data_IF_231455958961
#
_entry.id   IF_231455958961
#
_cell.length_a   1.000
_cell.length_b   1.000
_cell.length_c   1.000
_cell.angle_alpha   90.00
_cell.angle_beta   90.00
_cell.angle_gamma   90.00
#
_symmetry.space_group_name_H-M   'P 1'
#
loop_
_entity.id
_entity.type
_entity.pdbx_description
1 polymer ?
#
# COMPACT_ATOMS: atom_id res chain seq x y z
N UNK A 1 -12.01 8.06 -20.74
CA UNK A 1 -10.31 9.47 -19.80
C UNK A 1 -10.13 8.59 -18.64
N UNK A 2 -9.21 7.47 -18.64
CA UNK A 2 -9.15 6.81 -17.87
C UNK A 2 -7.79 8.00 -16.64
N UNK A 3 -8.53 8.27 -15.47
CA UNK A 3 -7.68 8.70 -14.40
C UNK A 3 -6.56 7.78 -14.07
N UNK A 4 -5.34 7.77 -14.35
CA UNK A 4 -4.20 6.68 -13.68
C UNK A 4 -3.61 7.67 -12.63
N UNK A 5 -3.18 7.12 -11.72
CA UNK A 5 -2.31 7.37 -10.17
C UNK A 5 -0.79 7.46 -11.19
N UNK A 6 -0.34 8.64 -11.19
CA UNK A 6 0.89 8.43 -11.73
C UNK A 6 2.34 8.70 -10.73
N UNK A 7 3.78 8.22 -11.58
CA UNK A 7 4.65 8.26 -10.52
C UNK A 7 5.34 7.54 -9.97
N UNK A 8 4.43 5.70 -9.90
CA UNK A 8 4.57 4.86 -9.35
C UNK A 8 6.11 4.32 -9.32
N UNK A 9 6.38 4.21 -10.81
CA UNK A 9 8.18 3.75 -11.13
C UNK A 9 8.52 5.05 -10.92
N UNK A 10 8.39 5.90 -10.71
CA UNK A 10 9.56 7.23 -10.43
C UNK A 10 9.89 7.16 -8.90
N UNK A 11 9.19 6.80 -7.86
CA UNK A 11 9.39 6.56 -6.50
C UNK A 11 10.06 4.74 -6.54
N UNK A 12 9.64 3.54 -6.91
CA UNK A 12 10.56 2.52 -7.05
C UNK A 12 11.66 2.93 -7.12
N UNK A 13 12.05 4.00 -8.41
CA UNK A 13 13.31 3.59 -8.96
C UNK A 13 14.35 4.65 -8.01
N UNK A 14 13.62 5.76 -7.25
CA UNK A 14 13.98 6.26 -6.62
C UNK A 14 14.49 5.87 -5.26
N UNK A 15 13.89 4.73 -4.70
CA UNK A 15 14.58 3.79 -3.51
C UNK A 15 15.54 2.90 -3.58
N UNK A 16 15.12 2.16 -5.01
CA UNK A 16 15.88 1.01 -5.63
C UNK A 16 17.25 1.31 -5.78
N UNK A 17 17.29 2.49 -5.90
CA UNK A 17 19.04 3.12 -6.36
C UNK A 17 19.74 3.75 -4.70
N UNK A 18 18.74 3.13 -3.53
CA UNK A 18 19.61 3.48 -2.24
C UNK A 18 20.65 2.78 -2.08
N UNK A 19 20.49 1.43 -2.59
CA UNK A 19 21.68 0.22 -2.63
C UNK A 19 21.30 -0.77 -1.28
N UNK A 20 21.67 -1.87 -0.47
CA UNK A 20 21.40 -2.27 0.61
C UNK A 20 21.20 -1.78 1.40
N UNK A 21 19.85 -1.50 1.73
CA UNK A 21 19.13 -0.76 2.94
C UNK A 21 18.39 -2.76 3.54
N UNK A 22 18.43 -2.57 5.31
CA UNK A 22 17.31 -3.32 5.41
C UNK A 22 15.90 -2.47 5.67
N UNK A 23 15.19 -4.06 5.19
CA UNK A 23 14.11 -3.69 4.97
C UNK A 23 13.23 -2.64 5.27
N UNK A 24 13.03 -3.16 7.18
CA UNK A 24 12.60 -1.74 8.10
C UNK A 24 13.38 -0.95 8.11
N UNK A 25 14.40 -0.69 7.72
CA UNK A 25 14.91 1.31 7.69
C UNK A 25 14.26 1.67 6.58
N UNK A 26 14.53 0.78 5.22
CA UNK A 26 13.85 0.91 4.02
C UNK A 26 11.84 1.62 4.31
N UNK A 27 11.45 0.40 4.53
CA UNK A 27 9.43 0.83 5.20
C UNK A 27 9.73 2.67 6.05
N UNK A 28 10.75 2.17 6.85
CA UNK A 28 10.59 4.04 7.57
C UNK A 28 10.94 4.91 7.13
N UNK A 29 12.24 4.96 5.68
CA UNK A 29 12.25 5.93 4.97
C UNK A 29 11.00 6.38 4.35
N UNK A 30 11.14 5.19 3.22
CA UNK A 30 9.59 5.45 2.64
C UNK A 30 8.26 5.89 3.19
N UNK A 31 7.61 5.52 4.21
CA UNK A 31 6.13 5.74 5.16
C UNK A 31 6.65 7.25 5.38
N UNK A 32 7.84 7.66 6.35
CA UNK A 32 8.15 8.99 6.48
C UNK A 32 8.13 10.17 5.76
N UNK A 33 8.89 9.68 4.41
CA UNK A 33 8.78 10.42 2.72
C UNK A 33 7.21 10.55 2.56
N UNK A 34 6.18 9.71 2.60
CA UNK A 34 4.59 9.59 2.08
C UNK A 34 4.01 10.55 3.48
N UNK A 35 4.43 9.93 4.82
CA UNK A 35 3.59 10.78 6.05
C UNK A 35 3.84 12.66 5.47
N UNK A 36 5.14 12.95 5.81
CA UNK A 36 5.52 14.44 5.40
C UNK A 36 5.13 14.84 4.10
N UNK A 37 4.62 14.13 3.06
CA UNK A 37 4.08 14.49 2.01
C UNK A 37 2.83 15.05 2.61
N UNK A 38 1.91 13.92 2.93
CA UNK A 38 0.74 14.03 3.58
C UNK A 38 0.60 14.96 4.32
N UNK A 39 1.13 15.07 5.44
CA UNK A 39 1.37 16.73 6.22
C UNK A 39 1.31 17.98 5.48
N UNK A 40 2.30 17.68 4.70
CA UNK A 40 2.40 19.38 3.74
C UNK A 40 1.46 19.72 2.93
N UNK A 41 0.14 18.56 2.52
CA UNK A 41 -0.68 18.95 1.68
C UNK A 41 -2.59 19.11 2.88
N UNK A 42 -1.99 18.71 3.50
CA UNK A 42 -3.16 19.52 4.85
C UNK A 42 -2.76 19.59 5.92
N UNK A 43 -3.68 20.15 6.84
CA UNK A 43 -3.47 21.79 7.65
C UNK A 43 -3.00 21.27 9.15
N UNK A 44 -1.92 20.64 9.26
CA UNK A 44 -1.63 19.93 10.35
C UNK A 44 -0.88 20.74 11.03
N UNK A 45 -1.04 20.42 12.48
CA UNK A 45 -0.26 21.48 13.47
C UNK A 45 1.14 21.67 13.55
N UNK A 46 1.90 22.82 14.19
CA UNK A 46 3.20 22.80 14.27
C UNK A 46 3.39 21.10 14.75
N UNK A 47 2.43 20.49 16.48
CA UNK A 47 2.85 19.44 17.03
C UNK A 47 2.97 18.39 16.09
N UNK A 48 1.97 18.03 15.54
CA UNK A 48 2.24 16.91 14.52
C UNK A 48 3.43 16.90 13.53
N UNK A 49 3.65 17.93 13.17
CA UNK A 49 4.82 17.89 12.22
C UNK A 49 6.36 18.00 12.92
N UNK A 50 5.96 18.53 14.37
CA UNK A 50 7.54 18.17 15.75
C UNK A 50 7.49 16.17 15.35
N UNK A 51 5.88 16.04 15.90
CA UNK A 51 5.86 14.51 16.47
C UNK A 51 6.60 14.15 15.33
N UNK A 52 5.99 13.91 13.75
CA UNK A 52 6.88 13.45 13.06
C UNK A 52 8.37 13.65 12.58
N UNK A 53 8.88 14.50 12.69
CA UNK A 53 10.08 15.01 12.70
C UNK A 53 10.89 14.58 13.52
N UNK A 54 10.78 14.07 14.71
CA UNK A 54 11.32 13.62 16.35
C UNK A 54 11.54 11.80 15.52
N UNK A 55 10.35 11.39 14.87
CA UNK A 55 10.60 10.09 14.45
C UNK A 55 11.52 10.56 13.19
N UNK A 56 11.48 11.19 12.64
CA UNK A 56 12.66 11.38 11.01
C UNK A 56 14.08 10.99 11.58
N UNK A 57 14.13 11.22 12.78
CA UNK A 57 15.67 12.19 13.47
C UNK A 57 16.39 10.75 13.75
N UNK A 58 15.75 9.46 13.57
CA UNK A 58 16.05 8.12 14.05
C UNK A 58 16.43 7.44 13.10
N UNK A 59 15.92 7.95 11.94
CA UNK A 59 16.76 7.84 10.25
C UNK A 59 18.14 8.04 10.24
N UNK A 60 19.53 7.58 10.11
CA UNK A 60 20.89 7.50 9.80
C UNK A 60 21.08 8.87 8.91
N UNK A 61 21.46 9.78 9.79
CA UNK A 61 21.88 11.20 8.81
C UNK A 61 22.13 10.67 7.20
N UNK A 62 22.89 9.80 7.33
CA UNK A 62 22.95 9.57 5.70
C UNK A 62 21.91 9.24 4.68
N UNK A 63 20.74 9.34 5.08
CA UNK A 63 19.38 8.36 4.42
C UNK A 63 18.28 9.69 4.75
N UNK A 64 18.85 10.87 5.87
CA UNK A 64 17.81 11.99 5.68
C UNK A 64 17.64 13.14 4.67
N UNK A 65 18.52 12.97 3.78
CA UNK A 65 18.59 14.23 2.45
C UNK A 65 17.16 13.38 1.59
N UNK A 66 16.58 12.00 1.97
CA UNK A 66 15.52 11.38 1.12
C UNK A 66 14.04 12.15 1.48
N UNK A 67 14.30 12.35 2.74
CA UNK A 67 13.18 12.56 3.89
C UNK A 67 12.67 14.13 2.88
N UNK A 68 13.44 14.55 2.22
CA UNK A 68 13.21 16.39 2.07
C UNK A 68 13.59 16.27 0.56
N UNK A 69 14.27 15.26 -0.64
CA UNK A 69 15.04 15.34 -1.25
C UNK A 69 13.62 14.70 -2.96
N UNK A 70 14.30 14.04 -3.10
CA UNK A 70 13.25 13.35 -4.69
C UNK A 70 12.76 12.21 -4.02
N UNK A 71 12.82 11.59 -3.54
CA UNK A 71 11.90 10.75 -2.68
C UNK A 71 10.57 11.30 -2.48
N UNK A 72 10.92 12.86 -0.90
CA UNK A 72 9.77 13.57 -0.70
C UNK A 72 8.90 14.31 -1.86
N UNK A 73 9.42 14.82 -2.67
CA UNK A 73 8.85 15.54 -4.42
C UNK A 73 8.23 14.46 -4.80
N UNK A 74 8.29 13.32 -4.77
CA UNK A 74 7.60 12.38 -5.93
C UNK A 74 6.71 11.74 -5.17
N UNK A 75 6.66 11.43 -3.29
CA UNK A 75 6.15 11.63 -2.52
C UNK A 75 4.94 11.87 -2.80
N UNK A 76 5.16 13.59 -3.03
CA UNK A 76 3.97 14.65 -2.92
C UNK A 76 3.63 15.08 -3.66
N UNK A 77 3.71 14.16 -5.16
CA UNK A 77 2.98 14.70 -6.34
C UNK A 77 2.28 13.59 -6.53
N UNK A 78 2.41 11.74 -5.68
CA UNK A 78 1.83 11.57 -5.86
C UNK A 78 0.58 11.22 -4.93
N UNK A 79 0.41 11.70 -3.63
CA UNK A 79 -0.18 11.90 -2.74
C UNK A 79 -1.50 12.98 -3.56
N UNK A 80 -0.76 13.68 -4.43
CA UNK A 80 -1.76 14.94 -4.82
C UNK A 80 -2.69 14.33 -5.84
N UNK A 81 -1.75 13.95 -7.19
CA UNK A 81 -2.68 13.05 -7.98
C UNK A 81 -3.86 11.39 -7.33
N UNK A 82 -3.27 11.34 -6.20
CA UNK A 82 -4.01 10.41 -5.11
C UNK A 82 -5.61 10.89 -4.81
N UNK A 83 -5.28 12.22 -4.47
CA UNK A 83 -6.03 12.87 -3.65
C UNK A 83 -6.94 13.64 -5.00
N UNK A 84 -6.94 13.87 -5.98
CA UNK A 84 -7.48 13.99 -6.81
C UNK A 84 -8.12 12.95 -7.48
N UNK A 85 -7.58 12.06 -7.64
CA UNK A 85 -8.30 10.45 -8.20
C UNK A 85 -9.67 10.19 -7.39
N UNK A 86 -9.30 10.13 -5.93
CA UNK A 86 -10.54 9.85 -4.94
C UNK A 86 -11.32 10.93 -4.57
N UNK A 87 -11.18 12.31 -5.13
CA UNK A 87 -12.46 13.26 -5.25
C UNK A 87 -13.01 13.69 -6.43
N UNK A 88 -11.99 13.43 -7.81
CA UNK A 88 -12.92 13.51 -8.95
C UNK A 88 -14.10 12.67 -9.25
N UNK A 89 -13.80 11.59 -8.78
CA UNK A 89 -14.18 10.36 -9.21
C UNK A 89 -15.63 10.22 -8.65
N UNK A 90 -16.42 11.26 -8.55
CA UNK A 90 -17.99 11.53 -8.21
C UNK A 90 -18.65 10.82 -9.06
N UNK A 91 -18.31 10.48 -10.15
CA UNK A 91 -19.20 9.80 -11.65
C UNK A 91 -18.74 8.66 -12.12
N UNK A 92 -19.44 7.62 -12.05
CA UNK A 92 -19.04 6.59 -12.83
C UNK A 92 -17.75 5.81 -12.76
N UNK A 93 -16.31 6.35 -12.32
CA UNK A 93 -15.42 5.63 -12.62
C UNK A 93 -15.48 4.62 -11.15
N UNK A 94 -15.40 5.18 -10.08
CA UNK A 94 -15.47 4.56 -9.11
C UNK A 94 -16.29 3.06 -8.89
N UNK A 95 -17.50 3.44 -9.57
CA UNK A 95 -18.56 1.77 -9.64
C UNK A 95 -17.82 0.85 -10.38
N UNK A 96 -16.37 1.30 -11.57
CA UNK A 96 -15.81 0.16 -11.73
C UNK A 96 -14.62 -0.52 -10.91
N UNK A 97 -13.83 0.73 -10.53
CA UNK A 97 -12.57 0.38 -9.59
C UNK A 97 -12.77 -0.47 -8.50
N UNK A 98 -14.27 -0.10 -7.75
CA UNK A 98 -15.19 -0.75 -6.54
C UNK A 98 -15.41 -1.98 -6.79
N UNK A 99 -15.92 -2.41 -8.16
CA UNK A 99 -16.36 -3.86 -8.50
C UNK A 99 -15.35 -4.66 -8.79
N UNK A 100 -15.65 -5.50 -7.81
CA UNK A 100 -14.86 -6.95 -7.92
C UNK A 100 -14.39 -7.46 -9.37
N UNK A 101 -15.78 -7.95 -9.82
CA UNK A 101 -15.81 -8.71 -11.19
C UNK A 101 -14.71 -7.99 -12.38
N UNK A 102 -14.91 -6.41 -12.06
CA UNK A 102 -14.61 -5.54 -13.07
C UNK A 102 -12.86 -5.94 -12.97
N UNK A 103 -12.20 -6.16 -11.71
CA UNK A 103 -11.09 -6.01 -11.54
C UNK A 103 -10.28 -7.48 -12.03
N UNK A 104 -11.13 -8.13 -11.49
CA UNK A 104 -10.95 -10.07 -12.11
C UNK A 104 -10.79 -9.87 -13.77
N UNK A 105 -11.11 -9.08 -14.39
CA UNK A 105 -11.21 -8.98 -15.62
C UNK A 105 -10.19 -8.15 -16.13
N UNK A 106 -9.96 -6.97 -15.41
CA UNK A 106 -8.75 -6.34 -15.89
C UNK A 106 -7.41 -7.27 -15.56
N UNK A 107 -7.23 -7.89 -13.93
CA UNK A 107 -5.86 -9.09 -14.03
C UNK A 107 -5.67 -10.11 -15.05
N UNK A 108 -6.83 -10.57 -14.84
CA UNK A 108 -6.54 -11.70 -16.26
C UNK A 108 -6.18 -11.76 -17.86
N UNK A 109 -6.63 -10.18 -18.36
CA UNK A 109 -6.28 -9.30 -19.00
C UNK A 109 -4.99 -8.81 -19.22
N UNK A 110 -4.38 -8.36 -18.00
CA UNK A 110 -3.40 -7.46 -18.03
C UNK A 110 -1.89 -8.08 -17.35
N UNK A 111 -2.67 -8.93 -16.28
CA UNK A 111 -1.36 -9.71 -15.30
C UNK A 111 -1.76 -11.25 -16.46
N UNK A 112 -2.56 -11.45 -16.53
CA UNK A 112 -2.59 -12.88 -16.72
C UNK A 112 -2.57 -14.27 -15.91
N UNK A 113 -1.71 -14.85 -16.25
CA UNK A 113 -1.68 -16.70 -15.37
C UNK A 113 0.20 -15.94 -14.32
N UNK A 114 -0.49 -16.06 -13.15
CA UNK A 114 1.14 -16.06 -12.06
C UNK A 114 1.25 -17.48 -11.54
N UNK A 115 2.36 -17.79 -10.87
CA UNK A 115 2.44 -19.27 -10.01
C UNK A 115 1.94 -18.76 -8.74
N UNK A 116 1.66 -17.56 -8.09
CA UNK A 116 1.24 -17.35 -6.70
C UNK A 116 0.15 -15.82 -6.29
N UNK A 117 -0.59 -16.01 -5.46
CA UNK A 117 -1.51 -14.35 -5.01
C UNK A 117 -0.58 -14.37 -3.50
N UNK A 118 -0.41 -13.38 -3.23
CA UNK A 118 -0.23 -13.14 -2.09
C UNK A 118 -0.87 -11.42 -1.77
N UNK A 119 -1.83 -11.83 -0.53
CA UNK A 119 -2.67 -10.89 -0.44
C UNK A 119 -2.83 -10.07 1.11
N UNK A 120 -2.06 -8.74 1.00
CA UNK A 120 -2.04 -8.30 2.29
C UNK A 120 -3.05 -8.01 3.06
N UNK A 121 -3.54 -8.26 3.95
CA UNK A 121 -4.24 -7.58 5.08
C UNK A 121 -3.97 -6.18 5.37
N UNK A 122 -4.85 -5.01 4.94
CA UNK A 122 -4.72 -4.06 5.38
C UNK A 122 -3.15 -3.39 4.80
N UNK A 123 -2.74 -4.04 4.11
CA UNK A 123 -1.36 -3.66 3.14
C UNK A 123 -1.71 -2.15 2.06
N UNK A 124 -0.32 -1.62 2.65
CA UNK A 124 -0.65 -0.21 2.24
C UNK A 124 0.73 -0.02 1.14
N UNK A 125 0.29 1.11 0.68
CA UNK A 125 0.96 2.21 -0.35
C UNK A 125 2.57 1.64 -0.05
N UNK A 126 3.09 2.00 1.28
CA UNK A 126 4.38 2.32 1.97
C UNK A 126 5.10 0.69 1.98
N UNK A 127 3.99 -0.39 2.60
CA UNK A 127 4.85 -1.69 2.62
C UNK A 127 5.02 -1.91 0.81
N UNK A 128 3.74 -2.23 0.01
CA UNK A 128 4.35 -2.00 -1.39
C UNK A 128 5.33 -1.41 -2.00
N UNK A 129 5.46 -0.20 -2.05
CA UNK A 129 6.53 0.15 -2.50
C UNK A 129 7.86 -0.40 -2.04
N UNK A 130 8.07 -0.52 -0.40
CA UNK A 130 9.22 -1.04 0.16
C UNK A 130 9.95 -2.53 -0.26
N UNK A 131 8.41 -3.75 -0.73
CA UNK A 131 8.92 -4.74 -1.31
C UNK A 131 9.38 -4.59 -2.54
N UNK A 132 8.26 -3.75 -3.27
CA UNK A 132 8.83 -3.62 -4.93
C UNK A 132 10.25 -3.03 -5.13
N UNK A 133 10.60 -2.11 -4.46
CA UNK A 133 11.78 -1.37 -4.33
C UNK A 133 12.96 -2.56 -3.89
N UNK A 134 12.61 -3.12 -3.01
CA UNK A 134 13.54 -4.32 -2.41
C UNK A 134 13.90 -5.45 -3.47
N UNK A 135 12.95 -5.92 -4.26
CA UNK A 135 12.76 -7.13 -5.04
C UNK A 135 13.53 -6.18 -6.76
N UNK A 136 13.28 -4.73 -6.71
CA UNK A 136 14.10 -4.27 -7.96
C UNK A 136 15.82 -4.01 -7.59
N UNK A 137 15.95 -3.81 -6.39
CA UNK A 137 17.15 -4.02 -5.98
C UNK A 137 17.94 -5.32 -6.21
N UNK A 138 17.09 -6.07 -6.01
CA UNK A 138 17.17 -7.78 -6.41
C UNK A 138 17.33 -8.26 -7.29
N UNK A 139 17.43 -7.38 -8.38
CA UNK A 139 17.33 -7.46 -9.90
C UNK A 139 15.82 -8.26 -10.29
N UNK A 140 14.78 -8.12 -9.51
CA UNK A 140 13.84 -8.61 -10.18
C UNK A 140 13.07 -7.92 -10.79
N UNK A 141 11.84 -8.38 -11.77
CA UNK A 141 11.39 -7.82 -12.74
C UNK A 141 10.09 -7.42 -12.18
N UNK A 142 9.93 -5.96 -11.69
CA UNK A 142 8.70 -5.07 -10.99
C UNK A 142 7.63 -4.87 -11.78
N UNK A 143 6.57 -4.88 -11.53
CA UNK A 143 5.23 -4.40 -12.32
C UNK A 143 4.56 -3.63 -11.32
N UNK A 144 4.01 -2.61 -11.19
CA UNK A 144 2.77 -1.86 -10.31
C UNK A 144 1.90 -1.34 -11.25
N UNK A 145 0.54 -2.01 -11.40
CA UNK A 145 -0.39 -1.28 -11.94
C UNK A 145 -0.52 0.05 -11.61
N UNK A 146 -1.52 0.71 -12.80
CA UNK A 146 -1.86 1.97 -12.19
C UNK A 146 -3.47 2.40 -12.06
N UNK A 147 -3.67 1.11 -12.45
CA UNK A 147 -5.06 0.39 -11.94
C UNK A 147 -5.01 -0.70 -10.82
N UNK A 148 -6.32 0.46 -9.54
CA UNK A 148 -5.99 0.30 -8.94
C UNK A 148 -7.66 -0.54 -8.41
N UNK A 149 -7.78 -1.38 -6.77
CA UNK A 149 -9.12 -1.71 -6.50
C UNK A 149 -9.29 -0.36 -5.58
N UNK A 150 -10.46 0.22 -5.71
CA UNK A 150 -11.17 1.17 -4.86
C UNK A 150 -12.27 0.62 -3.54
N UNK A 151 -12.02 0.87 -2.64
CA UNK A 151 -12.65 0.89 -1.11
C UNK A 151 -13.54 2.13 -0.89
N UNK A 152 -14.37 2.17 -0.91
CA UNK A 152 -14.79 3.55 -0.83
C UNK A 152 -14.88 3.17 0.87
N UNK A 153 -15.23 2.08 1.78
CA UNK A 153 -15.75 2.56 3.15
C UNK A 153 -14.23 2.21 3.59
N UNK A 154 -12.98 1.76 3.33
CA UNK A 154 -11.82 1.50 3.50
C UNK A 154 -11.63 0.43 4.39
N UNK A 155 -12.42 -0.62 4.49
CA UNK A 155 -12.60 -1.49 5.33
C UNK A 155 -12.52 -2.94 4.57
N UNK A 156 -11.92 -4.03 5.24
CA UNK A 156 -12.11 -5.33 4.35
C UNK A 156 -13.70 -5.92 3.76
N UNK A 157 -14.47 -5.28 5.13
CA UNK A 157 -15.62 -5.54 4.60
C UNK A 157 -16.38 -5.71 3.60
N UNK A 158 -16.10 -4.16 2.69
CA UNK A 158 -16.50 -3.84 1.30
C UNK A 158 -16.12 -4.35 0.28
N UNK A 159 -14.66 -4.93 0.21
CA UNK A 159 -14.59 -6.19 -0.58
C UNK A 159 -15.25 -7.49 -0.55
N UNK A 160 -14.75 -8.04 0.79
CA UNK A 160 -15.74 -9.39 1.12
C UNK A 160 -17.31 -9.83 1.34
N UNK A 161 -17.26 -8.72 0.78
CA UNK A 161 -19.48 -8.85 1.07
C UNK A 161 -19.39 -8.75 -0.28
N UNK A 162 -18.44 -8.66 -1.31
CA UNK A 162 -18.57 -9.05 -3.12
C UNK A 162 -18.49 -10.45 -3.72
N UNK A 163 -18.00 -11.13 -2.56
CA UNK A 163 -17.20 -12.45 -2.44
C UNK A 163 -18.46 -13.37 -2.52
N UNK A 164 -19.91 -12.94 -2.31
CA UNK A 164 -20.98 -13.62 -2.08
C UNK A 164 -21.80 -14.03 -3.57
N UNK A 165 -21.35 -12.46 -4.61
CA UNK A 165 -21.53 -12.90 -5.93
C UNK A 165 -20.68 -13.89 -6.47
N UNK A 166 -19.85 -14.65 -6.16
CA UNK A 166 -18.98 -15.63 -6.47
C UNK A 166 -18.99 -16.77 -6.24
N UNK A 167 -20.27 -16.92 -4.79
CA UNK A 167 -20.50 -18.26 -4.00
C UNK A 167 -19.53 -18.23 -3.46
N UNK A 168 -18.59 -17.47 -2.48
CA UNK A 168 -18.02 -17.68 -1.60
C UNK A 168 -18.23 -17.16 0.02
N UNK A 169 -18.09 -17.37 0.96
CA UNK A 169 -18.23 -16.76 2.47
C UNK A 169 -17.51 -15.35 2.55
N UNK A 170 -17.65 -14.27 3.26
CA UNK A 170 -17.27 -12.59 3.51
C UNK A 170 -16.19 -12.68 4.24
N UNK A 171 -15.29 -13.46 3.71
CA UNK A 171 -14.12 -13.66 4.52
C UNK A 171 -12.60 -13.35 3.58
N UNK A 172 -11.55 -12.84 3.90
CA UNK A 172 -10.22 -11.97 2.82
C UNK A 172 -9.52 -13.60 2.86
N UNK A 173 -9.91 -14.25 3.56
CA UNK A 173 -9.27 -15.56 3.03
C UNK A 173 -9.85 -15.96 1.25
N UNK A 174 -11.31 -16.12 0.75
CA UNK A 174 -11.55 -16.43 0.04
C UNK A 174 -11.56 -14.93 -1.66
N UNK A 175 -10.70 -14.05 -1.32
CA UNK A 175 -10.23 -13.19 -1.93
C UNK A 175 -9.06 -14.04 -2.75
N UNK A 176 -8.20 -14.34 -1.66
CA UNK A 176 -7.36 -14.92 -1.91
C UNK A 176 -7.29 -16.28 -2.90
N UNK A 177 -8.25 -16.73 -2.74
CA UNK A 177 -8.58 -17.92 -2.99
C UNK A 177 -9.31 -17.88 -4.76
N UNK A 178 -10.18 -16.87 -4.82
CA UNK A 178 -10.93 -16.28 -5.81
C UNK A 178 -9.52 -15.73 -7.10
N UNK A 179 -8.86 -14.82 -6.19
CA UNK A 179 -7.94 -14.79 -7.42
C UNK A 179 -6.92 -15.63 -7.89
N UNK A 180 -6.33 -16.56 -6.92
CA UNK A 180 -5.93 -17.96 -7.60
C UNK A 180 -6.23 -18.48 -8.56
N UNK A 181 -7.74 -18.40 -8.02
CA UNK A 181 -8.51 -19.33 -9.18
C UNK A 181 -8.30 -18.87 -10.37
N UNK A 182 -9.02 -17.65 -10.41
CA UNK A 182 -8.62 -16.65 -11.91
C UNK A 182 -7.58 -16.45 -12.40
N UNK A 183 -6.49 -16.07 -11.80
CA UNK A 183 -5.17 -16.19 -12.43
C UNK A 183 -4.28 -17.47 -12.82
N UNK A 184 -4.97 -18.59 -12.07
CA UNK A 184 -4.66 -19.82 -12.61
C UNK A 184 -3.36 -20.17 -11.75
N UNK A 185 -3.18 -19.64 -10.95
CA UNK A 185 -2.03 -19.97 -9.57
C UNK A 185 -2.12 -21.15 -8.78
N UNK A 186 -0.72 -21.41 -8.55
CA UNK A 186 -0.75 -22.86 -8.09
C UNK A 186 -0.81 -22.72 -6.05
N UNK A 187 -0.46 -21.59 -5.84
CA UNK A 187 -1.00 -21.24 -4.41
C UNK A 187 -1.37 -19.67 -3.85
N UNK A 188 -2.11 -19.65 -2.85
CA UNK A 188 -2.49 -17.66 -2.20
C UNK A 188 -2.12 -17.82 -0.96
N UNK A 189 -2.12 -16.90 -0.52
CA UNK A 189 -1.62 -16.70 0.90
C UNK A 189 -1.90 -15.20 1.50
N UNK A 190 -2.77 -15.50 2.65
CA UNK A 190 -2.98 -14.53 3.32
C UNK A 190 -1.98 -13.43 4.25
N UNK A 191 -1.37 -12.45 4.26
CA UNK A 191 -0.49 -12.53 5.12
C UNK A 191 -1.51 -10.96 6.70
N UNK A 192 -1.62 -11.63 7.49
CA UNK A 192 -2.66 -10.26 8.23
C UNK A 192 -1.47 -9.35 9.25
N UNK A 193 -0.18 -9.79 8.83
CA UNK A 193 0.87 -9.02 10.11
C UNK A 193 0.44 -7.26 10.46
N UNK A 194 0.09 -6.63 8.66
CA UNK A 194 -0.54 -4.85 9.20
C UNK A 194 -1.48 -4.94 9.87
N UNK A 195 -3.01 -5.77 9.73
CA UNK A 195 -4.05 -5.29 9.92
C UNK A 195 -4.07 -6.05 11.53
N UNK A 196 -3.33 -6.86 11.87
CA UNK A 196 -3.36 -7.04 13.65
C UNK A 196 -2.55 -6.31 13.84
N UNK A 197 -1.90 -5.26 13.92
CA UNK A 197 -1.45 -3.72 14.44
C UNK A 197 -2.29 -2.79 14.17
N UNK A 198 -2.75 -2.50 13.05
CA UNK A 198 -3.68 -0.87 13.12
C UNK A 198 -5.09 -1.66 13.70
N UNK A 199 -5.85 -3.13 14.30
CA UNK A 199 -6.68 -3.15 14.38
C UNK A 199 -6.77 -2.61 16.09
N UNK A 200 -6.03 -2.62 16.83
CA UNK A 200 -5.67 -1.74 17.65
C UNK A 200 -6.03 -0.29 17.84
N UNK A 201 -7.53 0.39 17.85
CA UNK A 201 -7.88 1.83 17.86
C UNK A 201 -6.77 2.69 17.92
N UNK A 202 -6.35 3.23 17.05
CA UNK A 202 -5.31 4.03 16.24
C UNK A 202 -3.84 3.79 17.19
N UNK A 203 -3.23 3.38 16.49
CA UNK A 203 -1.33 3.16 16.81
C UNK A 203 -0.78 4.11 16.38
N UNK A 204 -0.38 5.10 17.33
CA UNK A 204 1.05 6.46 17.09
C UNK A 204 1.66 5.80 16.24
N UNK A 205 2.24 6.89 15.48
CA UNK A 205 3.12 6.20 14.23
C UNK A 205 4.47 5.91 14.70
N UNK A 206 5.09 5.95 15.63
CA UNK A 206 6.22 5.38 16.49
C UNK A 206 6.34 4.12 16.87
N UNK A 207 5.17 3.69 17.39
CA UNK A 207 4.79 2.09 17.62
C UNK A 207 4.46 1.49 16.53
N UNK A 208 3.81 2.38 16.25
CA UNK A 208 3.44 1.44 14.58
C UNK A 208 4.35 0.94 13.77
N UNK A 209 5.90 1.90 13.34
CA UNK A 209 6.98 1.69 12.64
C UNK A 209 8.15 0.55 13.68
N UNK A 210 7.79 0.72 14.76
CA UNK A 210 8.42 0.05 15.70
C UNK A 210 7.87 -1.81 15.72
N UNK A 211 6.48 -1.80 15.52
CA UNK A 211 5.88 -3.16 15.79
C UNK A 211 6.25 -3.34 14.57
N UNK A 212 5.86 -3.06 13.54
CA UNK A 212 5.71 -3.28 12.29
C UNK A 212 7.09 -4.27 11.79
N UNK A 213 7.09 -5.76 11.69
CA UNK A 213 8.06 -5.98 11.25
C UNK A 213 8.38 -6.52 9.37
N UNK A 214 8.31 -5.40 8.72
CA UNK A 214 8.13 -5.17 7.32
C UNK A 214 9.39 -6.46 6.82
N UNK A 215 10.39 -6.65 7.28
CA UNK A 215 11.87 -8.01 7.22
C UNK A 215 10.80 -9.13 6.87
N UNK A 216 10.02 -9.42 8.08
CA UNK A 216 9.50 -10.86 8.19
C UNK A 216 8.14 -10.63 7.16
N UNK A 217 7.39 -9.52 6.65
CA UNK A 217 6.62 -9.64 5.59
C UNK A 217 7.75 -10.05 4.24
N UNK A 218 8.52 -9.26 3.84
CA UNK A 218 9.23 -9.30 2.51
C UNK A 218 9.69 -10.60 2.37
N UNK A 219 10.69 -11.11 3.95
CA UNK A 219 11.02 -12.94 3.96
C UNK A 219 9.91 -13.71 3.21
N UNK A 220 8.67 -13.67 3.92
CA UNK A 220 7.55 -14.92 3.51
C UNK A 220 7.28 -14.24 1.57
N UNK A 221 7.29 -13.28 1.18
CA UNK A 221 6.99 -13.10 -0.06
C UNK A 221 8.59 -13.67 -1.15
N UNK A 222 9.48 -13.57 -0.81
CA UNK A 222 11.09 -13.81 -1.30
C UNK A 222 11.02 -15.04 -1.07
N UNK A 223 10.41 -15.94 0.02
CA UNK A 223 10.17 -17.62 -0.59
C UNK A 223 9.63 -18.08 -1.49
N UNK A 224 8.81 -16.75 -1.80
CA UNK A 224 7.83 -17.66 -2.83
C UNK A 224 8.41 -16.93 -4.48
N UNK A 225 8.53 -15.66 -4.54
CA UNK A 225 9.10 -14.91 -5.01
C UNK A 225 10.56 -16.15 -5.96
N UNK A 226 10.83 -16.85 -5.72
CA UNK A 226 12.30 -17.74 -6.32
C UNK A 226 11.33 -18.42 -6.79
N UNK A 227 10.05 -19.20 -7.14
CA UNK A 227 9.13 -20.29 -7.51
C UNK A 227 8.85 -19.78 -8.85
N UNK A 228 8.50 -18.66 -8.98
CA UNK A 228 7.16 -18.25 -10.13
C UNK A 228 7.45 -16.68 -9.81
N UNK A 229 6.48 -16.14 -10.65
CA UNK A 229 5.85 -14.83 -11.05
C UNK A 229 4.98 -15.11 -9.63
N UNK A 230 4.73 -13.90 -9.14
CA UNK A 230 3.36 -13.66 -7.99
C UNK A 230 3.20 -11.84 -7.96
N UNK A 231 1.88 -12.71 -7.99
CA UNK A 231 0.77 -11.20 -7.18
C UNK A 231 1.15 -10.86 -6.17
N UNK A 232 1.47 -9.25 -5.70
CA UNK A 232 1.12 -8.99 -4.33
C UNK A 232 -0.26 -8.10 -4.64
N UNK A 233 -0.84 -8.43 -3.67
CA UNK A 233 -2.15 -6.88 -3.29
C UNK A 233 -2.59 -6.93 -2.20
N UNK A 234 -3.75 -6.21 -1.78
CA UNK A 234 -4.22 -6.08 -0.64
C UNK A 234 -5.87 -6.17 -0.90
N UNK A 235 -6.59 -5.90 0.15
CA UNK A 235 -8.04 -5.05 0.17
C UNK A 235 -8.09 -3.80 0.70
N UNK A 236 -7.26 -3.41 1.02
CA UNK A 236 -7.37 -2.06 1.32
C UNK A 236 -5.62 -1.67 2.09
N UNK A 237 -5.63 -0.60 1.98
CA UNK A 237 -4.71 -0.02 2.90
C UNK A 237 -4.72 0.61 4.40
N UNK A 238 -3.79 1.60 5.29
CA UNK A 238 -4.83 2.29 6.34
C UNK A 238 -4.27 3.52 6.40
N UNK A 239 -5.05 4.53 7.10
CA UNK A 239 -4.81 6.04 7.21
C UNK A 239 -3.55 6.31 8.22
N UNK A 240 -3.12 7.83 7.75
CA UNK A 240 -2.07 8.61 8.48
C UNK A 240 -3.65 9.63 8.94
N UNK A 241 -3.84 9.57 10.27
CA UNK A 241 -4.54 10.98 10.89
C UNK A 241 -3.84 11.87 11.49
N UNK A 242 -3.88 12.76 11.46
CA UNK A 242 -3.62 13.83 12.05
C UNK A 242 -4.58 14.78 12.95
N UNK A 243 -5.41 14.58 14.10
CA UNK A 243 -6.25 15.36 14.61
C UNK A 243 -5.57 16.19 16.24
N UNK A 244 -6.85 16.15 16.83
CA UNK A 244 -6.45 16.90 18.96
C UNK A 244 -6.21 15.46 19.16
N UNK A 245 -5.67 14.00 19.14
CA UNK A 245 -5.35 12.95 19.63
C UNK A 245 -3.92 12.84 19.21
N UNK A 246 -3.20 13.63 18.19
CA UNK A 246 -1.48 13.25 17.72
C UNK A 246 -1.68 12.75 15.87
N UNK A 247 -0.90 12.28 15.71
CA UNK A 247 -0.45 11.37 15.03
C UNK A 247 -0.91 9.76 15.19
N UNK A 248 -1.28 9.39 14.15
CA UNK A 248 -1.46 8.06 14.12
C UNK A 248 -2.33 7.09 12.87
N UNK A 249 -2.02 5.66 13.58
CA UNK A 249 -2.64 4.80 12.38
C UNK A 249 -3.59 4.34 12.07
N UNK A 250 -4.86 4.43 11.68
CA UNK A 250 -5.80 3.21 11.91
C UNK A 250 -6.34 3.01 9.94
N UNK A 251 -7.41 2.18 10.24
CA UNK A 251 -8.15 1.80 8.50
C UNK A 251 -9.77 2.71 9.13
N UNK A 252 -9.76 3.04 8.14
CA UNK A 252 -11.18 3.12 7.52
C UNK A 252 -11.73 4.40 8.44
N UNK A 253 -10.98 5.48 8.67
CA UNK A 253 -11.29 6.89 9.06
C UNK A 253 -12.15 7.62 8.03
N UNK A 254 -13.03 7.87 8.69
CA UNK A 254 -14.25 8.28 7.79
C UNK A 254 -13.81 9.92 7.71
N UNK A 255 -12.73 10.81 8.49
CA UNK A 255 -12.77 12.34 8.16
C UNK A 255 -11.65 12.43 6.97
N UNK A 256 -11.57 13.46 6.65
CA UNK A 256 -10.15 14.00 6.02
C UNK A 256 -8.83 13.74 6.92
N UNK A 257 -7.39 13.37 6.48
CA UNK A 257 -6.61 12.65 6.99
C UNK A 257 -5.35 13.06 5.89
N UNK A 258 -4.28 13.33 6.57
CA UNK A 258 -3.20 13.47 5.62
C UNK A 258 -2.74 12.65 4.85
N UNK A 259 -2.96 11.20 4.69
CA UNK A 259 -2.64 9.75 4.04
C UNK A 259 -4.32 9.17 4.36
N UNK A 260 -4.85 9.11 3.19
CA UNK A 260 -6.36 8.09 2.94
C UNK A 260 -5.99 7.02 1.98
N UNK A 261 -5.45 5.78 2.49
CA UNK A 261 -4.49 4.92 1.71
C UNK A 261 -5.98 3.56 1.91
N UNK A 262 -6.88 3.48 3.00
CA UNK A 262 -7.20 3.12 2.84
C UNK A 262 -8.62 2.42 1.96
N UNK A 263 -8.94 3.59 1.37
CA UNK A 263 -9.39 3.39 0.50
C UNK A 263 -9.05 2.91 -1.05
N UNK A 264 -7.92 2.39 -1.59
CA UNK A 264 -7.40 1.74 -2.26
C UNK A 264 -6.48 0.63 -1.88
N UNK A 265 -5.88 -0.32 -2.94
CA UNK A 265 -5.15 -1.32 -3.09
C UNK A 265 -4.59 -1.55 -4.47
N UNK A 266 -3.25 -1.64 -4.44
CA UNK A 266 -2.63 -1.52 -5.80
C UNK A 266 -2.40 -3.02 -6.09
N UNK A 267 -1.56 -3.40 -6.89
CA UNK A 267 -1.55 -4.68 -7.84
C UNK A 267 -0.01 -4.75 -8.38
N UNK A 268 0.96 -5.48 -7.52
CA UNK A 268 2.07 -5.76 -7.55
C UNK A 268 2.40 -6.66 -8.51
N UNK A 269 3.31 -6.93 -9.23
CA UNK A 269 3.77 -8.38 -10.42
C UNK A 269 5.49 -8.48 -10.00
N UNK A 270 6.28 -9.59 -9.16
CA UNK A 270 7.25 -9.93 -9.13
C UNK A 270 7.40 -11.08 -9.94
N UNK A 271 8.34 -10.66 -10.63
CA UNK A 271 9.21 -12.00 -11.57
C UNK A 271 10.58 -12.06 -11.33
#
# INVERSE_FOLDING_TARGET
MYNSIGGLETIVRSISNLGVLPVNLLHKIVFCSFAKAGLSLFNATNSQRIELENIMKTIPASYQGLLSGKLYLSALKFIRSLKEFLEETRRTVILEEANLQFILDFLKEKVGKVGGVIVLDCGSIPELFTIASKFAYLNRNITIYDKVFVNPIGTTKFLTEQLAYFGHETVLKYYAELLKKELGAKFDIKISTIDLIVHQYGVTVGRFLNLLDTKKIFEQINHFVKQDSILVTADHGYDLVADEHGLYVTHGYKKECPLNFSRIALFLIID
#
